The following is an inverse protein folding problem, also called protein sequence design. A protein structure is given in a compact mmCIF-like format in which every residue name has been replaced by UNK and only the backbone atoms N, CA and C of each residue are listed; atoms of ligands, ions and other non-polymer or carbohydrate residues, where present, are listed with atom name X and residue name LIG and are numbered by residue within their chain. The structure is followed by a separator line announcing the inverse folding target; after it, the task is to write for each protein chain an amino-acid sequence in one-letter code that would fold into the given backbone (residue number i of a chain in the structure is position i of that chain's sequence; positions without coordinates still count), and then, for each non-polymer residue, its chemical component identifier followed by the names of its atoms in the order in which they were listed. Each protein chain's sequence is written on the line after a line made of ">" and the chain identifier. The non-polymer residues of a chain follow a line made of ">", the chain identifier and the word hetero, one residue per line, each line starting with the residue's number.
data_IF_571380822105
#
_entry.id   IF_571380822105
#
_cell.length_a   1.000
_cell.length_b   1.000
_cell.length_c   1.000
_cell.angle_alpha   90.00
_cell.angle_beta   90.00
_cell.angle_gamma   90.00
#
_symmetry.space_group_name_H-M   'P 1'
#
loop_
_entity.id
_entity.type
_entity.pdbx_description
1 polymer ?
#
# COMPACT_ATOMS: atom_id res chain seq x y z
N UNK A 1 24.58 -14.26 -9.39
CA UNK A 1 23.93 -13.39 -8.65
C UNK A 1 22.74 -12.57 -8.82
N UNK A 2 22.10 -12.71 -7.85
CA UNK A 2 20.66 -12.30 -8.01
C UNK A 2 20.61 -11.02 -7.95
N UNK A 3 19.61 -10.34 -8.94
CA UNK A 3 20.06 -8.81 -9.53
C UNK A 3 18.78 -8.35 -8.22
N UNK A 4 19.24 -6.99 -7.57
CA UNK A 4 17.91 -6.26 -6.56
C UNK A 4 16.94 -5.91 -7.47
N UNK A 5 15.67 -6.37 -7.16
CA UNK A 5 14.46 -6.14 -7.44
C UNK A 5 14.10 -5.24 -6.41
N UNK A 6 13.35 -4.01 -7.20
CA UNK A 6 12.90 -2.59 -6.69
C UNK A 6 11.09 -2.51 -6.97
N UNK A 7 10.56 -1.99 -6.46
CA UNK A 7 9.23 -1.41 -7.22
C UNK A 7 8.56 -0.78 -5.89
N UNK A 8 8.89 0.86 -6.16
CA UNK A 8 8.14 1.70 -5.47
C UNK A 8 7.05 2.89 -5.88
N UNK A 9 5.68 2.59 -5.46
CA UNK A 9 4.63 3.60 -5.40
C UNK A 9 4.77 5.08 -4.68
N UNK A 10 4.77 6.04 -5.08
CA UNK A 10 5.14 7.14 -4.13
C UNK A 10 3.66 8.04 -5.30
N UNK A 11 2.96 8.40 -3.74
CA UNK A 11 1.26 9.39 -3.66
C UNK A 11 2.22 10.34 -3.57
N UNK A 12 1.36 11.63 -4.25
CA UNK A 12 2.02 13.06 -4.03
C UNK A 12 0.20 14.03 -4.30
N UNK A 13 0.45 13.98 -2.86
CA UNK A 13 -1.18 15.09 -3.19
C UNK A 13 -0.91 16.66 -2.69
N UNK A 14 -1.45 17.34 -3.99
CA UNK A 14 -1.08 18.68 -4.13
C UNK A 14 -2.59 19.52 -4.12
N UNK A 15 -2.76 20.24 -3.48
CA UNK A 15 -3.85 21.04 -3.56
C UNK A 15 -5.17 20.43 -4.59
N UNK A 16 -5.48 19.27 -3.53
CA UNK A 16 -6.57 18.17 -3.94
C UNK A 16 -6.24 17.30 -5.31
N UNK A 17 -4.97 17.83 -5.94
CA UNK A 17 -4.86 16.61 -7.04
C UNK A 17 -4.30 15.33 -6.34
N UNK A 18 -4.10 14.43 -6.82
CA UNK A 18 -3.27 13.31 -6.53
C UNK A 18 -2.24 12.85 -7.54
N UNK A 19 -1.41 13.29 -7.60
CA UNK A 19 0.01 12.58 -9.06
C UNK A 19 0.73 11.32 -8.21
N UNK A 20 0.53 10.45 -8.70
CA UNK A 20 0.72 9.27 -8.79
C UNK A 20 2.78 9.02 -9.43
N UNK A 21 3.57 8.36 -8.89
CA UNK A 21 5.20 7.51 -9.60
C UNK A 21 5.20 6.80 -9.26
N UNK A 22 6.04 6.15 -9.91
CA UNK A 22 6.05 4.97 -10.02
C UNK A 22 7.75 4.48 -10.62
N UNK A 23 8.26 3.97 -9.67
CA UNK A 23 9.63 3.47 -9.89
C UNK A 23 9.90 1.93 -10.32
N UNK A 24 10.77 1.29 -10.66
CA UNK A 24 11.02 0.20 -10.84
C UNK A 24 12.33 -0.50 -11.50
N UNK A 25 12.30 -1.62 -10.75
CA UNK A 25 14.19 -2.06 -11.32
C UNK A 25 13.98 -3.57 -11.10
N UNK A 26 14.30 -4.17 -12.45
CA UNK A 26 14.40 -5.85 -12.23
C UNK A 26 13.09 -6.40 -12.35
N UNK A 27 11.90 -5.63 -12.94
CA UNK A 27 10.73 -6.58 -12.14
C UNK A 27 9.92 -6.14 -13.46
N UNK A 28 9.06 -7.68 -13.50
CA UNK A 28 8.27 -6.87 -15.45
C UNK A 28 6.73 -6.72 -14.49
N UNK A 29 5.90 -5.74 -15.84
CA UNK A 29 4.93 -5.01 -15.57
C UNK A 29 4.49 -5.95 -14.69
N UNK A 30 3.79 -7.39 -14.69
CA UNK A 30 2.81 -8.30 -14.23
C UNK A 30 3.66 -8.57 -13.10
N UNK A 31 4.41 -8.63 -12.48
CA UNK A 31 4.69 -8.93 -11.20
C UNK A 31 4.26 -7.49 -10.50
N UNK A 32 4.51 -6.20 -11.17
CA UNK A 32 4.26 -4.92 -10.30
C UNK A 32 2.70 -4.90 -9.90
N UNK A 33 1.67 -5.39 -11.06
CA UNK A 33 0.31 -5.67 -10.55
C UNK A 33 0.39 -6.59 -9.69
N UNK A 34 0.86 -7.86 -9.26
CA UNK A 34 0.71 -8.61 -8.58
C UNK A 34 0.87 -8.15 -6.96
N UNK A 35 2.16 -6.84 -7.09
CA UNK A 35 2.64 -6.60 -5.85
C UNK A 35 1.63 -5.73 -5.40
N UNK A 36 1.09 -4.74 -6.10
CA UNK A 36 0.25 -3.56 -5.90
C UNK A 36 -1.02 -4.10 -5.43
N UNK A 37 -1.72 -5.23 -5.62
CA UNK A 37 -3.16 -5.93 -5.29
C UNK A 37 -2.51 -6.53 -3.66
N UNK A 38 -1.22 -7.53 -3.58
CA UNK A 38 -1.24 -7.35 -2.43
C UNK A 38 -0.92 -6.14 -1.37
N UNK A 39 -0.25 -5.37 -1.84
CA UNK A 39 0.08 -4.24 -0.80
C UNK A 39 -1.13 -3.25 -0.70
N UNK A 40 -2.12 -3.68 -1.55
CA UNK A 40 -3.79 -2.80 -1.60
C UNK A 40 -4.70 -3.29 -0.32
N UNK A 41 -4.63 -5.13 -0.36
CA UNK A 41 -4.99 -5.91 0.85
C UNK A 41 -4.76 -6.01 2.14
N UNK A 42 -3.34 -5.79 2.15
CA UNK A 42 -3.09 -5.47 3.47
C UNK A 42 -2.94 -4.63 4.16
N UNK A 43 -2.82 -2.90 3.34
CA UNK A 43 -3.56 -2.00 3.94
C UNK A 43 -5.04 -2.05 4.42
N UNK A 44 -5.60 -2.15 3.26
CA UNK A 44 -7.44 -2.58 3.82
C UNK A 44 -7.08 -3.50 5.51
N UNK A 45 -6.74 -4.18 4.91
CA UNK A 45 -7.12 -5.38 5.82
C UNK A 45 -6.42 -4.63 7.56
N UNK A 46 -5.20 -4.44 7.52
CA UNK A 46 -4.73 -3.51 8.67
C UNK A 46 -5.80 -2.07 9.41
N UNK A 47 -6.12 -1.39 8.32
CA UNK A 47 -7.33 -0.52 8.84
C UNK A 47 -8.31 -0.51 8.83
N UNK A 48 -8.99 -2.35 8.70
CA UNK A 48 -10.04 -2.93 9.14
C UNK A 48 -9.97 -3.18 10.72
N UNK A 49 -8.87 -3.72 10.84
CA UNK A 49 -8.52 -4.31 12.27
C UNK A 49 -8.25 -3.04 13.22
N UNK A 50 -7.17 -1.96 12.42
CA UNK A 50 -7.13 -0.70 13.55
C UNK A 50 -8.87 0.20 13.41
N UNK A 51 -9.28 -0.27 12.86
CA UNK A 51 -11.11 0.36 13.00
C UNK A 51 -11.43 -0.66 14.34
N UNK A 52 -11.40 -2.04 14.09
CA UNK A 52 -12.36 -2.74 15.13
C UNK A 52 -11.37 -2.64 16.42
N UNK A 53 -10.24 -2.60 16.62
CA UNK A 53 -9.40 -2.13 17.70
C UNK A 53 -10.18 -0.81 18.21
N UNK A 54 -10.06 0.23 17.79
CA UNK A 54 -10.66 1.51 18.36
C UNK A 54 -12.33 1.31 18.87
N UNK A 55 -13.11 0.56 18.19
CA UNK A 55 -14.73 0.49 18.50
C UNK A 55 -14.30 -0.52 19.45
N UNK A 56 -13.75 -1.21 19.46
CA UNK A 56 -13.57 -2.18 20.93
C UNK A 56 -13.07 -1.60 22.02
N UNK A 57 -12.18 -0.80 22.28
CA UNK A 57 -11.65 -0.11 23.52
C UNK A 57 -12.78 1.29 23.93
N UNK A 58 -13.83 1.38 23.02
CA UNK A 58 -15.12 2.12 23.79
C UNK A 58 -16.09 1.43 24.64
N UNK A 59 -15.99 0.39 24.64
CA UNK A 59 -17.17 -0.33 25.28
C UNK A 59 -16.46 -0.69 27.27
N UNK A 60 -16.21 0.32 27.49
CA UNK A 60 -15.45 0.05 29.14
C UNK A 60 -15.76 1.37 29.77
N UNK A 61 -17.11 1.98 29.52
CA UNK A 61 -17.60 3.41 30.35
C UNK A 61 -19.11 2.83 30.89
#
# INVERSE_FOLDING_TARGET
>A
MEQEKMFEVKFVIKNGNIGTKVETKNISPQECVGLLEIAKQQIIKDLEKSKKELFRGSKNE
#
